data_IF_486792432654
#
_entry.id   IF_486792432654
#
_cell.length_a   1.000
_cell.length_b   1.000
_cell.length_c   1.000
_cell.angle_alpha   90.00
_cell.angle_beta   90.00
_cell.angle_gamma   90.00
#
_symmetry.space_group_name_H-M   'P 1'
#
loop_
_entity.id
_entity.type
_entity.pdbx_description
1 polymer ?
#
# COMPACT_ATOMS: atom_id res chain seq x y z
N UNK A 1 22.85 -28.10 9.78
CA UNK A 1 21.77 -27.40 9.01
C UNK A 1 21.02 -26.94 10.86
N UNK A 2 21.92 -25.32 10.92
CA UNK A 2 20.89 -25.06 12.57
C UNK A 2 19.79 -24.55 12.36
N UNK A 3 18.48 -25.26 13.13
CA UNK A 3 17.70 -24.01 13.16
C UNK A 3 17.81 -23.12 14.12
N UNK A 4 18.07 -21.75 13.96
CA UNK A 4 17.54 -20.64 14.63
C UNK A 4 16.46 -20.54 15.33
N UNK A 5 16.14 -21.32 16.75
CA UNK A 5 15.00 -20.61 17.10
C UNK A 5 15.08 -19.06 17.65
N UNK A 6 14.51 -18.24 17.11
CA UNK A 6 14.07 -17.01 17.59
C UNK A 6 13.36 -17.45 18.91
N UNK A 7 13.70 -16.72 20.23
CA UNK A 7 13.57 -16.60 21.24
C UNK A 7 12.84 -15.01 21.64
N UNK A 8 11.86 -15.30 21.42
CA UNK A 8 10.98 -13.86 21.67
C UNK A 8 12.08 -12.75 22.59
N UNK A 9 12.51 -12.52 22.54
CA UNK A 9 13.35 -11.03 23.46
C UNK A 9 12.42 -10.71 23.89
N UNK A 10 12.49 -9.91 25.08
CA UNK A 10 11.70 -8.92 25.85
C UNK A 10 11.90 -8.01 25.47
N UNK A 11 11.07 -7.16 24.60
CA UNK A 11 10.89 -6.13 23.92
C UNK A 11 10.57 -4.79 24.72
N UNK A 12 11.24 -4.05 25.36
CA UNK A 12 10.56 -3.04 26.02
C UNK A 12 9.51 -1.48 25.08
N UNK A 13 8.27 -2.12 24.75
CA UNK A 13 7.98 -1.77 23.49
C UNK A 13 6.79 -0.59 24.25
N UNK A 14 7.08 0.61 25.02
CA UNK A 14 6.57 1.66 25.55
C UNK A 14 6.95 2.73 25.37
N UNK A 15 6.92 3.25 24.09
CA UNK A 15 7.45 4.94 23.59
C UNK A 15 5.99 5.46 23.63
N UNK A 16 5.89 6.30 24.98
CA UNK A 16 4.73 7.29 25.16
C UNK A 16 5.63 8.70 24.72
N UNK A 17 5.14 9.15 22.86
CA UNK A 17 5.44 10.69 22.60
C UNK A 17 4.11 11.54 23.01
N UNK A 18 4.43 12.75 23.78
CA UNK A 18 3.58 13.79 24.42
C UNK A 18 3.85 14.85 22.88
N UNK A 19 2.72 14.84 22.42
CA UNK A 19 2.84 16.25 21.56
C UNK A 19 1.73 17.01 21.37
N UNK A 20 1.93 17.99 22.62
CA UNK A 20 0.84 18.98 22.21
C UNK A 20 -0.81 18.42 22.92
N UNK A 21 -0.89 17.92 24.24
CA UNK A 21 -2.02 17.89 25.14
C UNK A 21 -3.07 16.49 24.25
N UNK A 22 -2.19 15.84 23.43
CA UNK A 22 -3.14 14.78 22.93
C UNK A 22 -2.23 13.05 23.43
N UNK A 23 -2.37 12.29 24.44
CA UNK A 23 -1.80 11.22 24.62
C UNK A 23 -2.20 10.56 23.69
N UNK A 24 -0.79 9.95 22.98
CA UNK A 24 -0.70 9.19 21.86
C UNK A 24 -0.09 7.74 22.30
N UNK A 25 -0.97 6.88 22.44
CA UNK A 25 -0.86 5.12 22.94
C UNK A 25 0.03 4.58 21.40
N UNK A 26 1.30 4.49 21.81
CA UNK A 26 2.06 3.91 20.36
C UNK A 26 2.21 2.24 21.04
N UNK A 27 1.81 1.10 20.22
CA UNK A 27 2.26 -0.25 20.69
C UNK A 27 2.67 -1.29 19.25
N UNK A 28 3.96 -1.26 19.50
CA UNK A 28 4.54 -2.54 18.27
C UNK A 28 3.57 -3.93 18.71
N UNK A 29 3.29 -4.13 18.19
CA UNK A 29 2.39 -5.92 17.59
C UNK A 29 3.67 -6.73 17.90
N UNK A 30 3.32 -7.88 18.47
CA UNK A 30 4.41 -8.51 18.17
C UNK A 30 4.31 -9.82 17.41
N UNK A 31 4.00 -9.10 15.84
CA UNK A 31 3.67 -10.05 14.59
C UNK A 31 4.50 -9.11 13.70
N UNK A 32 4.71 -9.85 12.64
CA UNK A 32 5.40 -8.88 11.23
C UNK A 32 4.53 -9.51 10.78
N UNK A 33 4.44 -8.57 9.40
CA UNK A 33 3.75 -9.11 8.16
C UNK A 33 4.39 -9.14 7.11
N UNK A 34 3.78 -10.33 6.56
CA UNK A 34 4.57 -11.20 5.16
C UNK A 34 4.44 -10.69 4.46
N UNK A 35 2.82 -10.31 3.83
CA UNK A 35 3.09 -9.85 2.80
C UNK A 35 2.26 -7.94 2.43
N UNK A 36 0.79 -8.18 2.97
CA UNK A 36 0.81 -6.67 3.34
C UNK A 36 0.15 -6.57 4.74
N UNK A 37 -0.28 -5.26 4.96
CA UNK A 37 -0.65 -4.20 6.02
C UNK A 37 -2.27 -3.87 5.21
N UNK A 38 -3.59 -4.12 5.29
CA UNK A 38 -4.26 -3.22 5.57
C UNK A 38 -4.77 -2.31 6.23
N UNK A 39 -5.32 -1.10 6.62
CA UNK A 39 -5.73 0.11 7.36
C UNK A 39 -7.21 0.65 6.52
N UNK A 40 -8.28 0.80 7.38
CA UNK A 40 -9.48 0.99 7.25
C UNK A 40 -10.48 1.40 8.06
N UNK A 41 -11.34 1.83 7.55
CA UNK A 41 -12.73 2.15 8.70
C UNK A 41 -13.43 0.37 8.91
N UNK A 42 -13.48 0.24 9.96
CA UNK A 42 -14.42 -0.84 10.94
C UNK A 42 -15.32 -1.50 9.95
N UNK A 43 -15.93 -0.69 9.06
CA UNK A 43 -17.27 -0.68 8.19
C UNK A 43 -16.81 -0.28 6.62
N UNK A 44 -16.39 -1.10 6.05
CA UNK A 44 -15.93 -1.03 5.08
C UNK A 44 -16.11 -0.32 3.79
N UNK A 45 -17.89 0.24 4.04
CA UNK A 45 -18.47 0.60 3.05
C UNK A 45 -18.31 2.33 3.80
N UNK A 46 -17.33 2.28 4.36
CA UNK A 46 -16.72 3.97 4.72
C UNK A 46 -15.32 4.33 4.34
N UNK A 47 -15.55 5.82 3.97
CA UNK A 47 -14.60 6.46 3.61
C UNK A 47 -13.80 6.49 4.27
N UNK A 48 -12.14 6.22 4.77
CA UNK A 48 -11.12 6.70 5.23
C UNK A 48 -10.45 7.69 5.09
N UNK A 49 -10.11 8.77 5.55
CA UNK A 49 -9.39 9.83 5.72
C UNK A 49 -8.23 10.11 6.47
N UNK A 50 -7.30 9.77 5.43
CA UNK A 50 -6.02 9.54 6.16
C UNK A 50 -5.02 10.24 5.69
N UNK A 51 -4.31 10.84 6.75
CA UNK A 51 -3.10 11.43 6.77
C UNK A 51 -2.02 10.41 6.82
N UNK A 52 -0.77 10.64 5.68
CA UNK A 52 0.39 9.69 5.60
C UNK A 52 1.82 10.77 5.55
N UNK A 53 2.56 10.14 6.36
CA UNK A 53 3.83 10.57 5.70
C UNK A 53 4.67 9.52 5.92
N UNK A 54 5.89 9.48 5.04
CA UNK A 54 6.76 8.79 4.84
C UNK A 54 8.04 9.65 4.92
N UNK A 55 9.07 8.81 6.03
CA UNK A 55 10.13 9.50 6.24
C UNK A 55 10.08 10.98 6.90
N UNK A 56 10.76 11.74 5.75
CA UNK A 56 11.23 13.43 5.88
C UNK A 56 10.06 13.51 4.77
N UNK A 57 9.28 13.22 4.30
CA UNK A 57 7.94 13.70 3.21
C UNK A 57 7.62 14.84 3.83
N UNK A 58 6.69 15.49 2.85
CA UNK A 58 5.59 16.24 3.53
C UNK A 58 4.34 15.45 3.87
N UNK A 59 3.33 15.78 4.49
CA UNK A 59 2.42 14.99 4.84
C UNK A 59 1.07 14.41 3.43
N UNK A 60 1.00 14.01 3.63
CA UNK A 60 -0.10 13.46 2.18
C UNK A 60 -1.30 12.91 2.97
N UNK A 61 -2.68 14.10 2.20
CA UNK A 61 -3.62 13.95 3.04
C UNK A 61 -4.35 13.12 1.78
N UNK A 62 -5.08 11.65 2.19
CA UNK A 62 -5.97 10.81 0.87
C UNK A 62 -7.54 10.80 1.60
N UNK A 63 -8.44 11.08 0.60
CA UNK A 63 -9.83 10.09 0.73
C UNK A 63 -9.74 8.81 -0.05
N UNK A 64 -9.82 7.71 0.54
CA UNK A 64 -10.07 6.74 0.01
C UNK A 64 -10.65 5.46 0.63
N UNK A 65 -10.95 4.10 0.34
CA UNK A 65 -11.62 3.29 1.20
C UNK A 65 -10.54 1.92 2.11
N UNK A 66 -9.14 2.11 1.81
CA UNK A 66 -8.31 2.16 2.94
C UNK A 66 -6.81 2.20 2.17
N UNK A 67 -6.00 2.15 3.05
CA UNK A 67 -4.63 1.93 2.81
C UNK A 67 -3.81 0.68 3.16
N UNK A 68 -3.40 0.45 1.59
CA UNK A 68 -2.58 -1.19 1.27
C UNK A 68 -1.11 -1.05 1.76
N UNK A 69 -0.53 -1.19 2.40
CA UNK A 69 0.90 -1.40 2.41
C UNK A 69 1.37 -2.75 2.43
N UNK A 70 2.63 -2.79 1.34
CA UNK A 70 3.19 -4.46 0.75
C UNK A 70 4.34 -4.50 1.61
N UNK A 71 4.73 -5.80 1.47
CA UNK A 71 6.36 -5.79 1.96
C UNK A 71 6.83 -6.10 0.38
N UNK A 72 8.01 -6.43 0.11
CA UNK A 72 8.67 -7.14 -0.96
C UNK A 72 8.07 -8.22 -1.81
N UNK A 73 7.64 -9.08 -0.09
CA UNK A 73 7.74 -10.15 -0.57
C UNK A 73 5.93 -9.92 -0.90
N UNK A 74 5.16 -9.08 -0.45
CA UNK A 74 3.61 -9.09 -0.57
C UNK A 74 3.26 -8.54 -2.09
N UNK A 75 4.85 -7.47 -2.75
CA UNK A 75 4.15 -7.09 -4.23
C UNK A 75 3.79 -8.01 -4.90
N UNK A 76 3.65 -9.15 -5.04
CA UNK A 76 2.97 -9.99 -6.06
C UNK A 76 1.36 -10.30 -5.37
N UNK A 77 1.24 -10.67 -4.44
CA UNK A 77 0.10 -10.55 -4.19
C UNK A 77 -1.08 -9.68 -4.09
N UNK A 78 -1.71 -9.46 -3.26
CA UNK A 78 -3.51 -8.77 -3.06
C UNK A 78 -2.50 -7.26 -3.70
N UNK A 79 -1.48 -6.79 -3.42
CA UNK A 79 -1.41 -5.32 -3.47
C UNK A 79 -1.48 -4.95 -5.48
N UNK A 80 -0.67 -6.27 -5.82
CA UNK A 80 -0.49 -6.29 -7.36
C UNK A 80 -1.49 -6.20 -7.85
N UNK A 81 -2.68 -7.10 -7.72
CA UNK A 81 -3.72 -7.42 -7.98
C UNK A 81 -4.77 -5.91 -8.13
N UNK A 82 -4.70 -5.24 -7.17
CA UNK A 82 -5.12 -4.03 -6.63
C UNK A 82 -4.27 -2.81 -7.90
N UNK A 83 -3.47 -2.97 -7.66
CA UNK A 83 -3.01 -1.68 -8.74
C UNK A 83 -2.53 -2.65 -10.26
N UNK A 84 -2.42 -3.59 -10.42
CA UNK A 84 -2.16 -4.19 -11.77
C UNK A 84 -3.55 -3.29 -12.99
N UNK A 85 -2.62 -2.81 -13.83
CA UNK A 85 -3.86 -2.34 -15.25
C UNK A 85 -3.95 -3.75 -15.91
N UNK A 86 -4.66 -4.23 -16.37
CA UNK A 86 -5.80 -5.07 -16.84
C UNK A 86 -5.08 -4.69 -18.84
N UNK A 87 -4.83 -5.85 -19.58
CA UNK A 87 -4.54 -5.34 -21.12
C UNK A 87 -5.51 -4.44 -21.51
N UNK A 88 -6.89 -5.01 -21.39
CA UNK A 88 -8.21 -4.37 -21.71
C UNK A 88 -7.93 -3.16 -21.42
N UNK A 89 -7.83 -2.80 -20.35
CA UNK A 89 -7.94 -1.09 -19.85
C UNK A 89 -6.56 -0.52 -20.70
N UNK A 90 -5.39 -1.27 -21.13
CA UNK A 90 -4.64 -0.75 -21.36
C UNK A 90 -4.61 0.01 -22.78
N UNK A 91 -5.43 -1.06 -23.61
CA UNK A 91 -6.38 -0.95 -24.81
C UNK A 91 -7.35 -0.16 -24.94
N UNK A 92 -7.94 0.08 -24.23
CA UNK A 92 -9.07 0.90 -24.44
C UNK A 92 -8.45 2.60 -24.30
N UNK A 93 -7.54 2.82 -23.19
CA UNK A 93 -6.55 3.63 -23.08
C UNK A 93 -6.08 4.36 -24.44
N UNK A 94 -5.59 3.13 -24.91
CA UNK A 94 -4.33 3.54 -25.97
C UNK A 94 -5.42 4.45 -27.29
N UNK A 95 -6.73 3.56 -27.15
CA UNK A 95 -8.24 4.04 -28.56
C UNK A 95 -8.22 5.02 -28.15
N UNK A 96 -8.53 5.37 -27.25
CA UNK A 96 -8.96 6.85 -26.68
C UNK A 96 -8.11 7.44 -26.91
N UNK A 97 -6.64 7.90 -26.34
CA UNK A 97 -5.49 8.38 -26.84
C UNK A 97 -5.35 8.72 -28.39
N UNK A 98 -5.13 7.87 -29.37
CA UNK A 98 -5.67 7.77 -30.81
C UNK A 98 -6.63 8.46 -31.50
N UNK A 99 -7.29 8.00 -31.18
CA UNK A 99 -8.83 8.99 -31.40
C UNK A 99 -8.70 10.74 -30.71
N UNK A 100 -8.18 10.69 -29.41
CA UNK A 100 -8.09 11.85 -29.72
C UNK A 100 -7.52 13.07 -30.12
N UNK A 101 -6.04 12.42 -30.14
CA UNK A 101 -5.08 13.18 -30.76
C UNK A 101 -4.41 13.05 -32.15
N UNK A 102 -4.82 11.93 -32.72
CA UNK A 102 -4.51 11.69 -34.21
C UNK A 102 -2.88 11.37 -34.19
N UNK A 103 -2.68 11.09 -33.15
CA UNK A 103 -1.01 10.56 -33.57
C UNK A 103 -0.82 8.51 -33.57
N UNK A 104 -0.17 8.37 -35.09
CA UNK A 104 -0.78 7.23 -35.54
C UNK A 104 0.64 5.96 -34.59
N UNK A 105 0.31 5.64 -33.18
CA UNK A 105 0.80 4.96 -32.57
C UNK A 105 1.01 3.30 -32.55
N UNK A 106 1.94 3.32 -34.04
CA UNK A 106 2.06 1.57 -33.95
C UNK A 106 2.54 0.97 -32.61
N UNK A 107 1.82 0.65 -32.50
CA UNK A 107 1.58 -0.97 -31.44
C UNK A 107 1.89 -2.07 -31.92
N UNK A 108 2.60 -2.96 -32.07
CA UNK A 108 3.08 -4.25 -32.27
C UNK A 108 2.98 -4.85 -30.95
N UNK A 109 1.93 -5.63 -30.67
CA UNK A 109 1.84 -6.07 -29.30
C UNK A 109 2.01 -8.04 -29.62
N UNK A 110 3.22 -8.17 -28.93
CA UNK A 110 4.09 -9.58 -29.55
C UNK A 110 3.11 -10.12 -27.87
N UNK A 111 2.34 -11.45 -28.25
CA UNK A 111 1.93 -11.95 -27.11
C UNK A 111 2.97 -13.16 -27.59
N UNK A 112 3.79 -13.33 -25.86
CA UNK A 112 4.61 -14.30 -25.77
C UNK A 112 3.36 -15.53 -24.74
#
# INVERSE_FOLDING_TARGET
MQERSVTAGDHPLKQERKTEGKEISERVLPVLALNEVFLGESLSSRVSYLEVKFDNNPVIKNRNSGLCISTGTGSTSWTFNISKLTHQSVETILKYVFETTRFPVNFKVELL
#
